data_IF_439123315013
#
_entry.id   IF_439123315013
#
_cell.length_a   1.000
_cell.length_b   1.000
_cell.length_c   1.000
_cell.angle_alpha   90.00
_cell.angle_beta   90.00
_cell.angle_gamma   90.00
#
_symmetry.space_group_name_H-M   'P 1'
#
loop_
_entity.id
_entity.type
_entity.pdbx_description
1 polymer ?
#
# COMPACT_ATOMS: atom_id res chain seq x y z
N UNK A 1 -13.95 12.82 16.58
CA UNK A 1 -14.92 12.85 15.89
C UNK A 1 -15.11 12.57 14.53
N UNK A 2 -13.85 13.17 13.69
CA UNK A 2 -13.47 12.27 12.29
C UNK A 2 -13.55 10.57 12.23
N UNK A 3 -13.10 9.82 13.30
CA UNK A 3 -12.64 8.32 12.89
C UNK A 3 -14.77 7.69 13.00
N UNK A 4 -15.47 8.54 13.76
CA UNK A 4 -16.89 7.71 13.52
C UNK A 4 -17.52 8.03 12.43
N UNK A 5 -17.06 9.46 11.61
CA UNK A 5 -17.75 9.67 10.36
C UNK A 5 -16.67 8.49 9.39
N UNK A 6 -15.62 7.99 9.16
CA UNK A 6 -14.84 7.45 8.89
C UNK A 6 -15.19 6.09 8.15
N UNK A 7 -15.10 5.89 9.48
CA UNK A 7 -16.06 4.18 10.03
C UNK A 7 -17.12 4.00 9.22
N UNK A 8 -18.51 4.83 9.32
CA UNK A 8 -19.58 4.83 8.29
C UNK A 8 -19.91 4.88 7.21
N UNK A 9 -18.53 5.73 6.62
CA UNK A 9 -18.67 6.16 4.83
C UNK A 9 -17.39 4.53 4.63
N UNK A 10 -16.83 3.67 5.03
CA UNK A 10 -16.16 2.77 4.83
C UNK A 10 -17.74 1.81 4.93
N UNK A 11 -18.33 1.73 5.85
CA UNK A 11 -19.81 0.86 6.08
C UNK A 11 -20.51 0.92 4.91
N UNK A 12 -20.73 2.21 4.25
CA UNK A 12 -21.54 2.56 3.08
C UNK A 12 -20.14 1.99 2.01
N UNK A 13 -19.52 2.24 1.64
CA UNK A 13 -18.51 1.58 0.52
C UNK A 13 -18.56 0.53 0.58
N UNK A 14 -17.97 -0.45 1.73
CA UNK A 14 -18.06 -1.80 1.38
C UNK A 14 -19.62 -2.69 1.68
N UNK A 15 -20.94 -1.80 1.05
CA UNK A 15 -22.53 -2.11 1.33
C UNK A 15 -22.08 -1.94 -0.54
N UNK A 16 -21.29 -1.35 -1.11
CA UNK A 16 -21.55 -1.20 -2.59
C UNK A 16 -20.33 -1.80 -3.37
N UNK A 17 -19.65 -2.13 -2.93
CA UNK A 17 -17.98 -2.35 -3.24
C UNK A 17 -17.53 -3.53 -2.44
N UNK A 18 -17.82 -5.04 -1.91
CA UNK A 18 -17.80 -5.90 -1.40
C UNK A 18 -16.25 -6.63 -1.87
N UNK A 19 -15.87 -5.98 -2.62
CA UNK A 19 -14.30 -6.38 -3.09
C UNK A 19 -13.27 -6.18 -1.67
N UNK A 20 -13.14 -5.20 -0.98
CA UNK A 20 -12.43 -5.13 -0.31
C UNK A 20 -13.06 -4.78 1.24
N UNK A 21 -11.98 -5.35 2.17
CA UNK A 21 -12.35 -5.72 3.34
C UNK A 21 -12.16 -4.25 4.15
N UNK A 22 -13.33 -3.75 5.21
CA UNK A 22 -13.31 -2.42 5.83
C UNK A 22 -11.86 -2.26 6.36
N UNK A 23 -11.27 -3.15 6.90
CA UNK A 23 -9.59 -3.02 6.93
C UNK A 23 -8.63 -2.38 6.34
N UNK A 24 -8.97 -2.57 4.48
CA UNK A 24 -7.72 -2.34 3.47
C UNK A 24 -8.75 -0.47 3.60
N UNK A 25 -9.23 -0.12 3.81
CA UNK A 25 -9.77 1.12 4.08
C UNK A 25 -8.96 1.97 4.70
N UNK A 26 -8.71 1.00 5.63
CA UNK A 26 -8.32 2.03 7.33
C UNK A 26 -6.69 1.80 6.77
N UNK A 27 -6.20 1.03 6.57
CA UNK A 27 -4.81 0.65 6.04
C UNK A 27 -4.32 1.65 5.18
N UNK A 28 -4.88 1.75 3.97
CA UNK A 28 -4.63 3.46 2.66
C UNK A 28 -4.84 4.31 3.39
N UNK A 29 -5.60 4.49 4.39
CA UNK A 29 -6.04 5.68 5.09
C UNK A 29 -4.64 6.03 6.31
N UNK A 30 -4.14 5.46 6.62
CA UNK A 30 -2.60 5.29 7.77
C UNK A 30 -1.54 5.27 6.85
N UNK A 31 -1.49 4.24 5.37
CA UNK A 31 -0.16 4.30 4.41
C UNK A 31 -0.25 5.88 3.87
N UNK A 32 -1.27 6.31 3.80
CA UNK A 32 -1.36 7.54 3.00
C UNK A 32 -0.75 8.76 4.12
N UNK A 33 -1.04 9.27 5.40
CA UNK A 33 -1.12 9.40 6.29
C UNK A 33 0.72 9.85 6.36
N UNK A 34 1.12 8.49 6.30
CA UNK A 34 2.81 7.91 6.78
C UNK A 34 3.41 8.31 5.36
N UNK A 35 2.83 8.54 4.13
CA UNK A 35 3.52 8.75 2.81
C UNK A 35 3.54 10.06 2.91
N UNK A 36 2.56 10.95 3.12
CA UNK A 36 2.56 12.63 3.41
C UNK A 36 3.26 13.23 4.85
N UNK A 37 3.55 12.30 5.27
CA UNK A 37 4.45 12.51 6.76
C UNK A 37 6.08 12.16 6.24
N UNK A 38 6.18 11.38 5.60
CA UNK A 38 7.69 10.97 5.31
C UNK A 38 8.03 11.78 3.91
N UNK A 39 7.44 12.14 2.95
CA UNK A 39 7.34 13.31 1.45
C UNK A 39 7.49 14.64 2.44
N UNK A 40 7.01 14.82 3.64
CA UNK A 40 7.06 16.14 4.16
C UNK A 40 8.42 16.07 4.62
N UNK A 41 8.90 15.05 5.23
CA UNK A 41 10.42 15.24 6.08
C UNK A 41 11.46 15.15 5.01
N UNK A 42 11.07 14.10 3.72
CA UNK A 42 12.38 14.13 2.14
C UNK A 42 12.54 15.66 1.96
N UNK A 43 11.09 16.62 1.83
CA UNK A 43 11.25 17.33 1.59
C UNK A 43 10.56 18.86 1.66
N UNK A 44 11.13 19.36 2.55
CA UNK A 44 10.07 20.43 3.32
C UNK A 44 10.23 21.41 2.62
N UNK A 45 10.90 21.61 1.61
CA UNK A 45 10.37 22.72 0.19
C UNK A 45 9.11 22.93 -0.39
N UNK A 46 8.68 21.39 -0.11
CA UNK A 46 7.20 21.18 -1.05
C UNK A 46 6.13 21.51 -0.48
N UNK A 47 6.29 21.87 1.18
CA UNK A 47 5.66 21.92 2.57
C UNK A 47 4.41 23.02 2.33
N UNK A 48 4.54 24.11 1.08
CA UNK A 48 3.77 25.39 0.81
C UNK A 48 2.72 25.15 -0.70
N UNK A 49 2.64 24.15 -1.70
CA UNK A 49 2.15 23.75 -2.70
C UNK A 49 1.81 22.10 -2.48
N UNK A 50 0.86 21.89 -1.73
CA UNK A 50 -0.28 20.97 -1.97
C UNK A 50 0.25 19.55 -1.35
N UNK A 51 -0.51 19.36 -0.18
CA UNK A 51 -0.14 18.11 0.81
C UNK A 51 -0.31 16.87 -0.62
N UNK A 52 -0.58 17.14 -1.16
CA UNK A 52 -1.08 15.87 -2.63
C UNK A 52 0.38 14.87 -2.93
N UNK A 53 0.46 13.92 -2.69
CA UNK A 53 1.17 12.60 -2.87
C UNK A 53 0.52 12.60 -4.42
N UNK A 54 1.72 12.01 -5.31
CA UNK A 54 1.02 11.08 -6.26
C UNK A 54 0.53 9.88 -5.90
N UNK A 55 -0.25 9.16 -7.17
CA UNK A 55 -0.52 7.69 -6.95
C UNK A 55 0.68 6.60 -6.82
N UNK A 56 2.23 6.99 -7.35
CA UNK A 56 3.00 6.32 -7.85
C UNK A 56 3.70 6.59 -6.05
N UNK A 57 3.93 7.63 -5.21
CA UNK A 57 4.48 8.28 -4.28
C UNK A 57 3.76 7.56 -3.41
N UNK A 58 2.29 7.51 -3.38
CA UNK A 58 1.23 6.76 -2.63
C UNK A 58 1.15 5.14 -2.20
N UNK A 59 1.57 4.17 -3.25
CA UNK A 59 1.98 3.13 -3.38
C UNK A 59 3.57 2.52 -3.09
N UNK A 60 4.49 3.23 -3.15
CA UNK A 60 5.54 3.33 -2.48
C UNK A 60 5.62 3.73 -0.79
N UNK A 61 5.09 4.34 -0.36
CA UNK A 61 4.42 4.49 0.89
C UNK A 61 3.84 3.62 1.86
N UNK A 62 2.65 3.35 1.15
CA UNK A 62 2.04 2.22 1.47
C UNK A 62 2.78 0.43 1.67
N UNK A 63 3.45 0.64 0.52
CA UNK A 63 4.67 -0.73 0.56
C UNK A 63 5.40 -0.89 1.39
N UNK A 64 6.16 0.27 1.94
CA UNK A 64 7.01 0.73 3.03
C UNK A 64 6.32 0.25 4.13
N UNK A 65 4.90 1.06 4.60
CA UNK A 65 4.16 0.71 5.69
C UNK A 65 3.60 -0.57 6.15
N UNK A 66 3.36 -1.09 4.70
CA UNK A 66 3.09 -2.65 4.73
C UNK A 66 3.78 -3.55 5.40
N UNK A 67 5.46 -3.22 5.24
CA UNK A 67 6.49 -4.18 5.51
C UNK A 67 7.21 -3.39 6.95
N UNK A 68 7.05 -2.35 7.42
CA UNK A 68 7.00 -1.92 8.65
C UNK A 68 5.71 -2.65 9.50
N UNK A 69 4.74 -2.61 9.59
CA UNK A 69 3.73 -3.26 10.29
C UNK A 69 3.34 -4.70 10.35
N UNK A 70 3.68 -5.00 9.09
CA UNK A 70 3.60 -6.59 8.64
C UNK A 70 5.09 -7.43 8.16
N UNK A 71 5.91 -6.96 8.10
CA UNK A 71 6.84 -7.54 7.31
C UNK A 71 6.60 -8.53 6.39
N UNK A 72 6.83 -9.75 6.57
CA UNK A 72 6.70 -10.91 5.71
C UNK A 72 5.60 -11.13 5.71
N UNK A 73 4.71 -11.07 6.67
CA UNK A 73 3.24 -11.30 6.68
C UNK A 73 2.05 -10.18 5.71
N UNK A 74 2.46 -9.42 5.45
CA UNK A 74 2.39 -7.82 4.20
C UNK A 74 1.51 -8.57 3.01
N UNK A 75 1.73 -9.41 2.17
CA UNK A 75 0.89 -9.92 1.26
C UNK A 75 0.07 -10.97 2.03
N UNK A 76 0.21 -12.03 2.67
CA UNK A 76 -1.09 -12.48 3.24
C UNK A 76 -2.28 -11.82 3.82
N UNK A 77 -1.92 -10.79 4.67
CA UNK A 77 -2.74 -9.55 5.08
C UNK A 77 -3.64 -9.27 4.09
N UNK A 78 -2.68 -8.56 3.59
CA UNK A 78 -3.19 -7.71 2.46
C UNK A 78 -3.90 -8.59 1.36
N UNK A 79 -3.79 -9.50 1.26
CA UNK A 79 -4.52 -10.59 0.05
C UNK A 79 -5.68 -11.03 0.53
N UNK A 80 -6.06 -11.19 2.12
CA UNK A 80 -6.84 -11.41 2.86
C UNK A 80 -7.89 -10.20 3.29
N UNK A 81 -7.20 -9.12 2.93
CA UNK A 81 -8.58 -8.11 2.84
C UNK A 81 -9.00 -7.86 1.08
N UNK A 82 -8.52 -8.63 0.55
CA UNK A 82 -9.11 -8.63 -0.74
C UNK A 82 -7.97 -7.86 -1.47
N UNK A 83 -6.95 -7.10 -1.24
CA UNK A 83 -6.02 -6.45 -2.48
C UNK A 83 -5.04 -7.13 -2.69
N UNK A 84 -4.43 -7.67 -3.78
CA UNK A 84 -3.81 -8.27 -4.10
C UNK A 84 -2.60 -7.85 -5.39
N UNK A 85 -3.33 -6.65 -5.95
CA UNK A 85 -2.36 -5.75 -6.74
C UNK A 85 -2.44 -4.33 -6.22
N UNK A 86 -1.02 -3.60 -6.96
CA UNK A 86 -1.07 -2.14 -6.91
C UNK A 86 -2.68 -1.62 -7.43
N UNK A 87 -3.23 -2.27 -8.52
CA UNK A 87 -4.85 -1.56 -9.19
C UNK A 87 -5.64 -1.37 -7.83
N UNK A 88 -5.81 -2.45 -7.20
CA UNK A 88 -6.61 -2.53 -6.07
C UNK A 88 -6.36 -1.80 -5.02
N UNK A 89 -5.27 -0.79 -4.75
CA UNK A 89 -5.14 0.54 -3.51
C UNK A 89 -5.87 1.47 -4.69
N UNK A 90 -5.56 1.50 -6.00
CA UNK A 90 -6.01 2.88 -6.39
C UNK A 90 -7.52 2.83 -6.63
N UNK A 91 -8.21 1.53 -7.00
CA UNK A 91 -9.82 1.31 -6.47
C UNK A 91 -10.26 1.90 -4.98
N UNK A 92 -9.14 1.46 -3.80
CA UNK A 92 -9.79 1.72 -2.86
C UNK A 92 -9.81 3.42 -2.73
N UNK A 93 -8.82 4.12 -3.02
CA UNK A 93 -8.08 5.12 -3.27
C UNK A 93 -9.44 6.05 -4.17
N UNK A 94 -9.51 6.03 -5.14
CA UNK A 94 -10.79 6.38 -5.72
C UNK A 94 -12.66 6.24 -4.93
N UNK A 95 -12.49 4.79 -4.40
CA UNK A 95 -13.80 4.50 -3.85
C UNK A 95 -14.12 6.02 -2.35
N UNK A 96 -12.76 6.00 -2.38
CA UNK A 96 -12.64 6.87 -1.05
C UNK A 96 -12.95 8.67 -1.54
N UNK A 97 -12.18 8.92 -2.78
CA UNK A 97 -12.78 9.84 -3.14
C UNK A 97 -14.28 10.19 -3.55
N UNK A 98 -14.98 9.28 -3.84
CA UNK A 98 -16.22 9.38 -4.44
C UNK A 98 -16.81 10.09 -3.36
N UNK A 99 -16.50 9.36 -2.04
CA UNK A 99 -16.98 9.97 -0.86
C UNK A 99 -16.48 10.91 -0.12
N UNK A 100 -15.79 11.78 -1.01
CA UNK A 100 -15.37 13.11 -0.50
C UNK A 100 -14.13 12.89 0.79
N UNK A 101 -13.55 11.83 1.57
CA UNK A 101 -12.36 11.24 2.21
C UNK A 101 -11.14 11.90 2.30
N UNK A 102 -10.95 11.78 0.64
CA UNK A 102 -9.73 12.13 0.55
C UNK A 102 -10.18 12.79 -1.16
N UNK A 103 -9.29 14.07 -1.65
CA UNK A 103 -9.57 14.78 -2.45
C UNK A 103 -8.48 14.27 -4.11
N UNK A 104 -9.02 14.00 -4.51
CA UNK A 104 -8.42 14.08 -6.13
C UNK A 104 -7.75 15.75 -6.65
N UNK A 105 -6.32 14.84 -7.52
CA UNK A 105 -6.07 16.28 -8.47
C UNK A 105 -6.44 15.53 -9.60
N UNK A 106 -6.58 16.46 -10.56
CA UNK A 106 -6.86 16.47 -12.61
C UNK A 106 -6.05 15.43 -12.82
N UNK A 107 -4.78 15.35 -12.61
CA UNK A 107 -3.64 14.07 -12.96
C UNK A 107 -4.18 12.90 -12.41
N UNK A 108 -4.52 13.01 -11.49
CA UNK A 108 -4.70 11.58 -10.93
C UNK A 108 -5.46 10.61 -11.55
N UNK A 109 -4.96 9.21 -11.88
CA UNK A 109 -5.74 8.26 -12.64
C UNK A 109 -5.64 7.05 -11.72
N UNK A 110 -6.79 6.15 -12.57
CA UNK A 110 -6.42 4.74 -11.73
C UNK A 110 -5.28 4.27 -12.41
N UNK A 111 -4.87 4.18 -13.74
CA UNK A 111 -3.82 4.16 -14.34
C UNK A 111 -2.36 4.21 -13.50
N UNK A 112 -1.86 5.75 -12.83
CA UNK A 112 -0.96 5.88 -11.85
C UNK A 112 -0.85 4.73 -10.90
N UNK A 113 -1.50 3.97 -10.54
CA UNK A 113 -1.64 2.92 -9.81
C UNK A 113 -1.39 1.34 -10.34
N UNK A 114 -1.43 1.43 -11.85
CA UNK A 114 -0.61 0.22 -12.48
C UNK A 114 0.48 -0.13 -12.19
N UNK A 115 0.78 -1.47 -11.50
CA UNK A 115 1.97 -1.93 -12.25
C UNK A 115 3.47 -1.51 -11.69
N UNK A 116 3.52 -0.78 -10.45
CA UNK A 116 4.47 -0.36 -10.08
C UNK A 116 5.63 -1.39 -9.24
N UNK A 117 4.76 -2.54 -8.65
CA UNK A 117 5.50 -3.19 -8.23
C UNK A 117 4.73 -4.41 -7.82
N UNK A 118 5.47 -5.96 -8.16
CA UNK A 118 4.86 -7.11 -8.04
C UNK A 118 4.58 -7.05 -6.13
N UNK A 119 3.55 -7.78 -6.00
CA UNK A 119 3.36 -8.38 -4.53
C UNK A 119 4.70 -9.20 -3.60
N UNK A 120 4.61 -10.00 -4.74
CA UNK A 120 5.79 -11.11 -4.53
C UNK A 120 7.06 -10.86 -4.48
N UNK A 121 7.62 -9.59 -5.23
CA UNK A 121 8.90 -8.90 -5.23
C UNK A 121 9.27 -8.17 -4.13
N UNK A 122 7.86 -7.58 -3.91
CA UNK A 122 8.01 -6.31 -2.87
C UNK A 122 7.98 -6.80 -1.72
N UNK A 123 6.87 -7.79 -1.28
CA UNK A 123 6.72 -8.79 0.33
C UNK A 123 7.21 -9.98 0.66
N UNK A 124 7.50 -10.41 -0.66
CA UNK A 124 8.29 -12.08 -0.28
C UNK A 124 9.89 -12.47 -0.90
N UNK A 125 9.82 -11.84 -1.33
CA UNK A 125 11.48 -12.05 -2.17
C UNK A 125 12.61 -11.73 -1.01
N UNK A 126 12.52 -9.92 -0.16
CA UNK A 126 14.03 -9.34 0.45
C UNK A 126 13.89 -10.59 1.95
N UNK A 127 12.71 -11.70 2.22
CA UNK A 127 12.49 -12.23 3.68
C UNK A 127 12.82 -13.87 2.34
N UNK A 128 13.15 -14.25 1.84
CA UNK A 128 13.51 -15.46 1.29
C UNK A 128 14.57 -15.69 1.82
N UNK A 129 15.33 -16.79 2.40
CA UNK A 129 16.55 -16.93 2.47
C UNK A 129 17.48 -17.15 1.14
N UNK A 130 18.60 -16.74 1.68
CA UNK A 130 19.19 -16.60 -0.34
C UNK A 130 19.38 -18.51 0.05
N UNK A 131 19.25 -19.00 -0.81
CA UNK A 131 18.73 -20.69 -1.46
C UNK A 131 20.27 -21.09 -1.08
N UNK A 132 20.20 -22.15 0.02
CA UNK A 132 21.17 -22.75 0.35
C UNK A 132 22.11 -23.11 -0.48
N UNK A 133 22.99 -22.21 -0.40
CA UNK A 133 24.07 -22.42 -1.16
C UNK A 133 25.11 -23.74 -0.71
N UNK A 134 24.86 -25.03 -1.42
CA UNK A 134 24.94 -26.07 -0.87
C UNK A 134 26.08 -26.26 -1.60
N UNK A 135 26.99 -26.15 -0.03
CA UNK A 135 28.82 -25.94 -0.09
C UNK A 135 28.94 -27.41 -0.75
N UNK A 136 29.10 -27.56 -1.92
CA UNK A 136 30.10 -29.13 -2.44
C UNK A 136 31.17 -29.84 -1.57
N UNK A 137 30.72 -30.47 -0.87
CA UNK A 137 31.70 -31.03 -0.12
C UNK A 137 32.98 -31.48 -1.22
N UNK A 138 34.12 -31.42 -0.93
CA UNK A 138 35.29 -31.75 -2.41
C UNK A 138 34.74 -33.45 -1.81
N UNK A 139 35.12 -33.87 -3.16
CA UNK A 139 34.55 -35.52 -2.69
C UNK A 139 36.84 -35.94 -2.50
N UNK A 140 36.36 -36.95 -1.56
CA UNK A 140 37.00 -37.60 -0.59
C UNK A 140 37.40 -38.61 -1.76
N UNK A 141 38.79 -38.54 -2.31
CA UNK A 141 39.52 -39.17 -2.64
C UNK A 141 40.38 -39.97 -1.90
N UNK A 142 40.09 -41.50 -1.81
CA UNK A 142 40.98 -42.36 -1.26
C UNK A 142 42.19 -42.91 -2.09
#
# INVERSE_FOLDING_TARGET
MQDLEFAEIVGLICKEDTRFDRKAYEFVRQGLDHTVKEVKRKQPERTGKAQHVTGAELLNGIRHYALDQYGPLAKTVLNKWGVRRCSDFGDIVFNLIEYNVFSKTESDRREDFAEIYDFEEAFVKPYQPAGNRRVRRPADQA
#
